data_IF_506168926821
#
_entry.id   IF_506168926821
#
_cell.length_a   1.000
_cell.length_b   1.000
_cell.length_c   1.000
_cell.angle_alpha   90.00
_cell.angle_beta   90.00
_cell.angle_gamma   90.00
#
_symmetry.space_group_name_H-M   'P 1'
#
loop_
_entity.id
_entity.type
_entity.pdbx_description
1 polymer ?
#
# COMPACT_ATOMS: atom_id res chain seq x y z
N UNK A 1 -3.94 -0.14 -16.24
CA UNK A 1 -3.60 0.18 -17.43
C UNK A 1 -2.20 -0.23 -17.27
N UNK A 2 -1.37 -0.59 -18.73
CA UNK A 2 -0.01 -0.18 -18.65
C UNK A 2 0.55 1.07 -19.85
N UNK A 3 0.83 1.88 -18.42
CA UNK A 3 1.72 3.57 -19.52
C UNK A 3 3.03 3.05 -20.37
N UNK A 4 2.76 3.89 -21.37
CA UNK A 4 3.57 3.04 -22.71
C UNK A 4 4.67 4.27 -22.45
N UNK A 5 5.56 4.38 -21.67
CA UNK A 5 7.06 5.37 -21.64
C UNK A 5 7.42 4.98 -23.11
N UNK A 6 7.70 6.30 -23.36
CA UNK A 6 8.50 6.65 -24.26
C UNK A 6 10.02 7.07 -24.04
N UNK A 7 10.49 5.94 -23.95
CA UNK A 7 11.99 6.93 -23.96
C UNK A 7 12.88 6.64 -25.15
N UNK A 8 13.98 7.92 -25.58
CA UNK A 8 14.71 7.99 -26.67
C UNK A 8 16.23 8.22 -26.68
N UNK A 9 17.37 7.36 -27.04
CA UNK A 9 18.55 7.79 -26.91
C UNK A 9 18.83 9.24 -27.50
N UNK A 10 19.75 10.08 -27.35
CA UNK A 10 20.23 10.85 -27.28
C UNK A 10 21.52 11.60 -26.81
N UNK A 11 22.68 11.39 -27.56
CA UNK A 11 24.24 11.82 -27.44
C UNK A 11 24.41 10.77 -26.29
N UNK A 12 23.96 9.59 -26.26
CA UNK A 12 24.51 8.30 -25.05
C UNK A 12 23.59 9.13 -23.96
N UNK A 13 22.37 9.66 -23.99
CA UNK A 13 21.75 9.78 -23.01
C UNK A 13 20.45 9.09 -23.34
N UNK A 14 19.98 8.56 -22.32
CA UNK A 14 18.58 8.42 -22.13
C UNK A 14 17.74 9.35 -22.00
N UNK A 15 16.71 9.98 -22.74
CA UNK A 15 16.15 11.14 -22.61
C UNK A 15 14.50 10.63 -22.42
N UNK A 16 13.66 11.07 -21.70
CA UNK A 16 11.90 10.97 -21.60
C UNK A 16 10.82 12.24 -21.59
N UNK A 17 9.75 12.42 -21.36
CA UNK A 17 9.13 13.28 -21.89
C UNK A 17 9.09 13.69 -19.86
N UNK A 18 8.82 14.32 -20.05
CA UNK A 18 8.46 15.17 -18.10
C UNK A 18 7.23 14.63 -18.08
N UNK A 19 6.13 14.32 -18.52
CA UNK A 19 5.01 13.71 -18.46
C UNK A 19 5.28 12.43 -18.11
N UNK A 20 6.15 11.94 -18.78
CA UNK A 20 6.23 10.67 -18.30
C UNK A 20 7.39 9.93 -16.99
N UNK A 21 8.35 11.15 -17.23
CA UNK A 21 9.00 10.89 -15.97
C UNK A 21 8.04 11.38 -14.50
N UNK A 22 7.29 12.76 -14.31
CA UNK A 22 6.32 12.31 -13.53
C UNK A 22 5.60 11.10 -13.43
N UNK A 23 5.13 10.67 -13.93
CA UNK A 23 4.40 9.74 -13.90
C UNK A 23 4.93 8.06 -13.38
N UNK A 24 5.96 8.13 -13.56
CA UNK A 24 7.04 6.92 -13.03
C UNK A 24 7.21 7.35 -11.65
N UNK A 25 7.96 8.68 -11.06
CA UNK A 25 8.01 9.14 -10.25
C UNK A 25 6.59 8.71 -9.26
N UNK A 26 5.45 9.04 -9.66
CA UNK A 26 4.58 8.37 -8.89
C UNK A 26 4.10 7.10 -8.62
N UNK A 27 4.53 6.45 -9.82
CA UNK A 27 4.44 4.92 -9.23
C UNK A 27 5.58 4.22 -8.64
N UNK A 28 7.23 4.92 -8.97
CA UNK A 28 7.95 4.49 -7.80
C UNK A 28 8.03 4.92 -6.34
N UNK A 29 7.06 6.10 -6.27
CA UNK A 29 6.99 6.19 -4.53
C UNK A 29 5.43 5.38 -4.31
N UNK A 30 4.62 4.60 -4.49
CA UNK A 30 4.06 3.88 -4.42
C UNK A 30 4.47 2.71 -4.09
N UNK A 31 5.26 2.09 -5.16
CA UNK A 31 6.23 0.96 -4.87
C UNK A 31 6.63 1.55 -3.29
N UNK A 32 7.18 2.54 -3.28
CA UNK A 32 8.04 2.93 -1.87
C UNK A 32 7.37 2.92 -0.67
N UNK A 33 6.17 3.55 -0.40
CA UNK A 33 4.95 3.17 0.27
C UNK A 33 4.65 1.87 0.83
N UNK A 34 4.55 0.56 -0.56
CA UNK A 34 3.82 -0.48 -0.41
C UNK A 34 5.72 -1.35 0.16
N UNK A 35 6.83 -0.82 0.12
CA UNK A 35 8.09 -1.55 0.57
C UNK A 35 7.75 -0.99 2.17
N UNK A 36 7.90 0.17 2.46
CA UNK A 36 7.47 0.75 3.96
C UNK A 36 6.82 0.11 4.70
N UNK A 37 5.26 0.20 4.08
CA UNK A 37 4.65 -0.99 5.37
C UNK A 37 5.00 -2.18 5.46
N UNK A 38 5.58 -3.14 4.05
CA UNK A 38 5.90 -4.42 4.08
C UNK A 38 6.89 -4.43 5.37
N UNK A 39 7.77 -3.77 5.32
CA UNK A 39 9.30 -3.45 6.19
C UNK A 39 8.44 -3.37 7.92
N UNK A 40 7.55 -2.71 7.98
CA UNK A 40 6.98 -2.52 9.49
C UNK A 40 6.34 -4.39 9.58
N UNK A 41 7.68 -5.01 9.98
CA UNK A 41 6.93 -5.80 10.86
C UNK A 41 6.00 -6.06 12.16
N UNK A 42 5.57 -5.55 12.52
CA UNK A 42 4.36 -5.12 13.45
C UNK A 42 3.00 -5.45 12.85
N UNK A 43 3.31 -4.61 11.52
CA UNK A 43 2.02 -4.20 11.01
C UNK A 43 2.03 -5.66 10.32
N UNK A 44 2.80 -6.34 9.91
CA UNK A 44 2.73 -7.27 8.91
C UNK A 44 1.95 -9.03 9.97
N UNK A 45 2.80 -8.93 11.36
CA UNK A 45 2.04 -9.40 12.28
C UNK A 45 0.31 -9.18 12.19
N UNK A 46 0.35 -7.84 12.65
CA UNK A 46 -1.21 -7.51 12.58
C UNK A 46 -2.07 -8.03 11.33
N UNK A 47 -1.64 -7.83 10.27
CA UNK A 47 -2.37 -8.09 9.12
C UNK A 47 -2.59 -9.96 9.14
N UNK A 48 -1.39 -10.65 9.38
CA UNK A 48 -1.53 -11.67 9.43
C UNK A 48 -2.54 -12.21 10.24
N UNK A 49 -2.48 -11.72 11.69
CA UNK A 49 -2.97 -12.75 12.49
C UNK A 49 -5.03 -11.66 12.35
N UNK A 50 -5.15 -10.81 11.71
CA UNK A 50 -6.38 -10.39 11.19
C UNK A 50 -6.84 -11.14 10.35
N UNK A 51 -6.00 -11.99 9.36
CA UNK A 51 -6.51 -12.80 8.04
C UNK A 51 -6.81 -14.15 8.57
N UNK A 52 -6.04 -14.45 9.90
CA UNK A 52 -6.60 -15.92 10.64
C UNK A 52 -7.78 -15.86 11.42
N UNK A 53 -8.06 -14.67 12.05
CA UNK A 53 -8.87 -13.99 13.10
C UNK A 53 -10.61 -14.48 11.49
N UNK A 54 -10.61 -13.28 10.67
CA UNK A 54 -11.71 -13.87 9.67
C UNK A 54 -11.64 -14.90 9.17
N UNK A 55 -10.90 -15.58 8.67
CA UNK A 55 -10.98 -16.87 8.70
C UNK A 55 -11.53 -17.78 9.56
N UNK A 56 -11.17 -17.93 10.72
CA UNK A 56 -11.95 -18.75 11.81
C UNK A 56 -13.46 -18.64 12.35
N UNK A 57 -13.48 -16.87 11.39
CA UNK A 57 -15.13 -16.56 11.62
C UNK A 57 -15.14 -15.99 12.86
N UNK A 58 -14.16 -15.69 13.67
CA UNK A 58 -13.62 -14.92 14.97
C UNK A 58 -14.19 -13.26 14.62
N UNK A 59 -15.08 -12.98 13.86
CA UNK A 59 -15.98 -11.76 13.27
C UNK A 59 -16.77 -10.99 14.43
N UNK A 60 -16.26 -9.98 14.61
CA UNK A 60 -17.01 -8.92 15.67
C UNK A 60 -17.61 -7.63 15.06
N UNK A 61 -18.90 -8.25 14.84
CA UNK A 61 -19.80 -6.75 14.40
C UNK A 61 -20.12 -5.70 15.36
N UNK A 62 -19.38 -4.41 14.89
CA UNK A 62 -19.71 -3.19 15.85
C UNK A 62 -20.63 -2.70 15.50
N UNK A 63 -21.97 -2.40 15.92
CA UNK A 63 -23.48 -1.95 15.62
C UNK A 63 -23.53 -1.08 16.14
N UNK A 64 -23.24 -0.59 17.43
CA UNK A 64 -23.06 0.90 18.37
C UNK A 64 -21.88 1.90 18.55
N UNK A 65 -22.24 2.98 18.55
CA UNK A 65 -21.01 3.38 19.28
C UNK A 65 -20.34 3.28 20.62
N UNK A 66 -21.43 2.42 21.38
CA UNK A 66 -20.92 1.80 22.73
C UNK A 66 -19.81 0.29 22.43
N UNK A 67 -20.23 -0.13 21.45
CA UNK A 67 -19.33 -1.25 21.24
C UNK A 67 -18.24 -0.71 20.62
N UNK A 68 -18.02 0.33 19.97
CA UNK A 68 -16.49 1.20 19.66
C UNK A 68 -16.08 1.41 21.10
N UNK A 69 -16.71 1.99 21.65
CA UNK A 69 -16.17 2.61 22.97
C UNK A 69 -15.43 1.58 24.20
N UNK A 70 -16.15 0.29 23.64
CA UNK A 70 -15.30 -1.03 24.31
C UNK A 70 -14.59 -1.76 24.23
N UNK A 71 -13.81 -1.52 22.84
CA UNK A 71 -12.62 -1.75 22.31
C UNK A 71 -11.27 -1.07 23.03
N UNK A 72 -11.74 0.16 23.59
CA UNK A 72 -10.32 0.69 23.89
C UNK A 72 -10.74 0.87 25.36
N UNK A 73 -11.50 -0.04 26.26
CA UNK A 73 -11.34 0.58 27.96
C UNK A 73 -11.77 -0.95 28.51
N UNK A 74 -9.80 -1.05 28.31
CA UNK A 74 -9.52 -2.18 29.15
C UNK A 74 -10.04 -2.54 30.65
#
# INVERSE_FOLDING_TARGET
MIDIIKLKEANGEVVMSKDDFESLLSEVESLIETVEILSDQNLMIQLTESEKDIKAGAIKELKTADDLRGLFLE
#
